data_IF_948836049630
#
_entry.id   IF_948836049630
#
_cell.length_a   1.000
_cell.length_b   1.000
_cell.length_c   1.000
_cell.angle_alpha   90.00
_cell.angle_beta   90.00
_cell.angle_gamma   90.00
#
_symmetry.space_group_name_H-M   'P 1'
#
loop_
_entity.id
_entity.type
_entity.pdbx_description
1 polymer ?
#
# COMPACT_ATOMS: atom_id res chain seq x y z
N UNK A 1 24.64 -1.68 6.50
CA UNK A 1 24.37 -0.87 5.08
C UNK A 1 23.03 -0.31 4.86
N UNK A 2 22.30 -1.27 4.96
CA UNK A 2 20.55 -0.90 4.71
C UNK A 2 20.43 0.84 5.12
N UNK A 3 20.86 0.77 6.24
CA UNK A 3 20.59 2.54 7.15
C UNK A 3 21.09 3.44 5.73
N UNK A 4 22.18 3.62 5.68
CA UNK A 4 23.07 4.19 4.74
C UNK A 4 22.54 4.31 3.41
N UNK A 5 22.20 3.31 2.44
CA UNK A 5 21.38 3.23 1.59
C UNK A 5 20.17 4.21 1.54
N UNK A 6 19.37 3.61 2.47
CA UNK A 6 18.11 4.72 2.94
C UNK A 6 18.62 5.91 2.94
N UNK A 7 19.61 6.10 3.91
CA UNK A 7 19.88 7.90 4.32
C UNK A 7 20.29 8.66 3.00
N UNK A 8 20.76 8.06 1.70
CA UNK A 8 21.34 8.33 0.84
C UNK A 8 20.34 9.00 -0.28
N UNK A 9 19.31 7.79 -0.35
CA UNK A 9 18.19 7.53 -1.10
C UNK A 9 17.38 8.56 -0.91
N UNK A 10 17.19 9.05 0.19
CA UNK A 10 16.14 10.16 1.28
C UNK A 10 17.11 11.15 0.94
N UNK A 11 17.89 11.44 0.52
CA UNK A 11 19.06 12.65 1.12
C UNK A 11 18.46 14.12 0.15
N UNK A 12 17.85 13.56 -0.96
CA UNK A 12 17.40 14.44 -2.11
C UNK A 12 16.06 14.78 -2.12
N UNK A 13 15.65 16.02 -1.70
CA UNK A 13 14.25 15.71 -1.22
C UNK A 13 13.37 15.96 -2.58
N UNK A 14 13.61 16.18 -3.64
CA UNK A 14 12.36 15.36 -5.28
C UNK A 14 12.79 13.73 -5.30
N UNK A 15 13.23 13.13 -5.01
CA UNK A 15 13.44 11.67 -4.54
C UNK A 15 12.53 11.27 -3.97
N UNK A 16 12.92 11.57 -3.04
CA UNK A 16 11.89 11.10 -1.39
C UNK A 16 10.17 11.75 -2.04
N UNK A 17 10.14 12.52 -2.76
CA UNK A 17 8.48 12.88 -3.20
C UNK A 17 8.55 12.03 -4.27
N UNK A 18 8.78 11.58 -5.56
CA UNK A 18 9.07 10.87 -6.33
C UNK A 18 8.54 9.47 -5.97
N UNK A 19 9.52 9.21 -5.12
CA UNK A 19 8.89 7.71 -4.11
C UNK A 19 8.17 7.39 -3.56
N UNK A 20 7.41 8.11 -2.94
CA UNK A 20 6.40 8.57 -2.54
C UNK A 20 5.29 8.68 -3.36
N UNK A 21 5.13 9.28 -4.42
CA UNK A 21 4.36 9.52 -5.43
C UNK A 21 4.08 7.92 -5.81
N UNK A 22 5.58 7.08 -6.50
CA UNK A 22 5.45 5.81 -6.68
C UNK A 22 4.75 4.87 -5.51
N UNK A 23 5.03 4.60 -4.06
CA UNK A 23 3.83 4.14 -3.52
C UNK A 23 2.47 4.44 -3.15
N UNK A 24 2.34 5.64 -2.98
CA UNK A 24 0.84 6.24 -3.60
C UNK A 24 0.29 5.36 -4.66
N UNK A 25 0.75 5.40 -5.96
CA UNK A 25 0.06 4.48 -6.96
C UNK A 25 0.02 2.90 -7.31
N UNK A 26 1.24 2.56 -6.53
CA UNK A 26 1.43 0.93 -5.90
C UNK A 26 0.09 0.78 -4.73
N UNK A 27 -0.08 1.48 -3.67
CA UNK A 27 -1.37 1.29 -2.65
C UNK A 27 -2.30 1.87 -3.65
N UNK A 28 -2.62 2.32 -4.18
CA UNK A 28 -3.85 2.85 -5.18
C UNK A 28 -4.08 1.58 -5.68
N UNK A 29 -3.22 1.04 -6.80
CA UNK A 29 -3.42 -0.25 -7.59
C UNK A 29 -3.71 -1.47 -6.76
N UNK A 30 -3.29 -1.67 -5.90
CA UNK A 30 -3.67 -2.95 -4.29
C UNK A 30 -4.70 -2.94 -3.97
N UNK A 31 -5.32 -1.56 -4.10
CA UNK A 31 -6.61 -1.34 -3.44
C UNK A 31 -7.56 -1.44 -4.58
N UNK A 32 -7.46 -1.04 -5.72
CA UNK A 32 -8.45 -1.32 -6.23
C UNK A 32 -8.22 -2.92 -6.87
N UNK A 33 -7.22 -3.64 -6.94
CA UNK A 33 -7.00 -5.01 -6.71
C UNK A 33 -8.19 -5.61 -5.56
N UNK A 34 -7.74 -5.49 -4.59
CA UNK A 34 -8.33 -5.46 -3.64
C UNK A 34 -9.88 -5.43 -3.70
N UNK A 35 -10.59 -4.32 -3.96
CA UNK A 35 -11.83 -3.97 -4.07
C UNK A 35 -12.62 -5.08 -5.22
N UNK A 36 -11.65 -5.47 -6.41
CA UNK A 36 -12.06 -5.97 -7.18
C UNK A 36 -12.32 -7.46 -6.83
N UNK A 37 -11.32 -7.96 -6.35
CA UNK A 37 -11.54 -9.46 -5.57
C UNK A 37 -12.78 -9.50 -4.49
N UNK A 38 -12.38 -8.36 -3.30
CA UNK A 38 -13.94 -8.70 -3.03
C UNK A 38 -15.31 -8.77 -3.67
N UNK A 39 -15.34 -7.52 -4.81
CA UNK A 39 -16.99 -7.95 -5.33
C UNK A 39 -16.68 -9.08 -6.12
N UNK A 40 -15.46 -10.09 -6.72
CA UNK A 40 -16.05 -11.24 -7.12
C UNK A 40 -16.10 -12.37 -6.03
N UNK A 41 -15.86 -11.86 -4.79
CA UNK A 41 -16.35 -13.05 -3.41
C UNK A 41 -17.73 -13.10 -3.73
N UNK A 42 -17.91 -11.41 -3.40
CA UNK A 42 -19.55 -11.11 -3.29
C UNK A 42 -20.89 -11.52 -4.01
N UNK A 43 -20.00 -11.64 -5.82
CA UNK A 43 -20.83 -12.21 -6.56
C UNK A 43 -20.67 -13.61 -7.11
N UNK A 44 -19.81 -14.55 -6.37
CA UNK A 44 -19.95 -15.70 -6.29
C UNK A 44 -20.93 -16.11 -5.12
N UNK A 45 -20.75 -15.78 -3.94
CA UNK A 45 -22.04 -15.98 -2.83
C UNK A 45 -23.19 -15.50 -3.28
N UNK A 46 -24.04 -14.72 -3.83
CA UNK A 46 -24.85 -14.35 -4.42
C UNK A 46 -24.96 -15.69 -5.72
N UNK A 47 -24.97 -15.97 -6.76
CA UNK A 47 -24.55 -16.66 -7.81
C UNK A 47 -24.82 -18.47 -7.00
N UNK A 48 -24.41 -18.53 -6.55
CA UNK A 48 -24.08 -19.65 -6.10
C UNK A 48 -24.17 -20.55 -4.88
N UNK A 49 -24.33 -19.60 -3.64
CA UNK A 49 -25.00 -19.46 -2.38
C UNK A 49 -23.86 -20.66 -1.57
N UNK A 50 -24.48 -21.19 -0.36
CA UNK A 50 -23.47 -22.35 0.14
C UNK A 50 -22.64 -23.19 -0.49
N UNK A 51 -22.63 -23.44 -1.69
CA UNK A 51 -22.60 -24.83 -2.20
C UNK A 51 -20.92 -25.01 -2.78
N UNK A 52 -20.51 -23.70 -3.06
CA UNK A 52 -18.94 -23.42 -3.47
C UNK A 52 -17.74 -23.25 -2.85
N UNK A 53 -18.00 -23.27 -1.30
CA UNK A 53 -17.29 -22.99 -0.60
C UNK A 53 -15.97 -23.35 0.43
N UNK A 54 -15.89 -24.68 -0.73
CA UNK A 54 -14.88 -26.11 -0.13
C UNK A 54 -13.14 -25.37 -0.20
N UNK A 55 -13.41 -25.07 -1.71
CA UNK A 55 -12.27 -25.14 -2.50
C UNK A 55 -11.75 -23.77 -3.02
N UNK A 56 -12.81 -23.03 -3.76
CA UNK A 56 -12.41 -21.65 -3.98
C UNK A 56 -12.40 -20.40 -3.30
N UNK A 57 -12.97 -20.99 -2.04
CA UNK A 57 -13.31 -19.48 -1.03
C UNK A 57 -12.09 -19.75 -0.04
N UNK A 58 -11.44 -20.28 0.14
CA UNK A 58 -10.19 -20.68 1.13
C UNK A 58 -8.82 -19.65 0.26
N UNK A 59 -8.81 -20.29 -0.70
CA UNK A 59 -7.73 -19.95 -1.59
C UNK A 59 -8.13 -18.30 -1.76
N UNK A 60 -9.69 -17.41 -2.51
CA UNK A 60 -9.85 -16.04 -2.48
C UNK A 60 -9.69 -15.27 -1.16
N UNK A 61 -10.12 -16.15 -0.03
CA UNK A 61 -9.64 -15.49 1.30
C UNK A 61 -8.28 -15.13 0.99
N UNK A 62 -7.41 -16.28 0.98
CA UNK A 62 -5.70 -15.94 1.08
C UNK A 62 -5.40 -15.29 0.49
N UNK A 63 -5.73 -14.94 -0.99
CA UNK A 63 -5.26 -13.80 -2.14
C UNK A 63 -5.70 -12.33 -1.60
N UNK A 64 -6.85 -12.20 -0.99
CA UNK A 64 -7.55 -10.95 -0.35
C UNK A 64 -6.67 -10.57 0.78
N UNK A 65 -6.30 -11.23 1.59
CA UNK A 65 -5.78 -11.10 2.71
C UNK A 65 -4.09 -10.84 2.25
N UNK A 66 -3.40 -11.44 1.24
CA UNK A 66 -2.50 -10.70 0.42
C UNK A 66 -2.24 -10.20 -0.25
N UNK A 67 -3.05 -9.51 -0.70
CA UNK A 67 -2.78 -7.81 -1.44
C UNK A 67 -3.70 -6.90 0.28
N UNK A 68 -4.38 -7.14 0.58
CA UNK A 68 -4.26 -6.52 1.72
C UNK A 68 -3.36 -5.85 2.75
N UNK A 69 -2.25 -7.00 3.18
CA UNK A 69 -1.50 -6.85 3.92
C UNK A 69 0.12 -6.19 2.54
N UNK A 70 0.14 -6.58 1.43
CA UNK A 70 0.66 -5.67 0.21
C UNK A 70 0.42 -3.87 0.04
N UNK A 71 -1.01 -4.38 0.23
CA UNK A 71 -1.50 -2.40 0.18
C UNK A 71 -0.89 -2.10 1.76
N UNK A 72 -0.78 -2.59 2.61
CA UNK A 72 -0.62 -1.94 3.90
C UNK A 72 0.10 -1.46 4.22
N UNK A 73 1.83 -2.29 3.24
CA UNK A 73 2.90 -1.90 3.51
C UNK A 73 3.40 -1.01 2.41
N UNK A 74 2.65 -0.99 1.54
CA UNK A 74 2.98 0.46 0.15
C UNK A 74 2.61 1.25 1.22
N UNK A 75 1.17 1.78 1.73
CA UNK A 75 0.77 2.60 2.82
C UNK A 75 1.69 3.20 3.24
N UNK A 76 2.15 2.12 4.48
CA UNK A 76 3.37 2.26 5.45
C UNK A 76 4.36 2.86 4.43
N UNK A 77 5.14 2.46 3.43
CA UNK A 77 6.09 2.84 2.91
C UNK A 77 6.01 4.77 2.26
N UNK A 78 4.57 4.67 1.83
CA UNK A 78 4.28 5.84 1.68
C UNK A 78 3.74 6.93 2.84
N UNK A 79 3.75 6.08 4.04
CA UNK A 79 3.40 7.52 5.38
C UNK A 79 4.87 7.61 5.47
N UNK A 80 6.45 6.88 5.52
CA UNK A 80 7.56 7.10 6.38
C UNK A 80 8.40 7.92 5.34
N UNK A 81 7.93 7.88 3.74
CA UNK A 81 8.26 9.34 2.80
C UNK A 81 7.24 9.84 3.17
N UNK A 82 6.23 10.29 3.79
CA UNK A 82 5.66 11.67 4.13
C UNK A 82 6.15 12.25 4.97
N UNK A 83 6.34 11.45 6.37
CA UNK A 83 6.91 11.88 7.50
C UNK A 83 8.65 12.52 7.27
N UNK A 84 9.17 11.76 6.37
CA UNK A 84 10.02 12.28 6.14
C UNK A 84 10.30 13.90 5.46
N UNK A 85 9.43 13.50 4.12
CA UNK A 85 9.27 14.79 3.69
C UNK A 85 8.71 16.36 4.90
N UNK A 86 7.87 15.92 5.15
CA UNK A 86 7.05 17.16 6.08
C UNK A 86 8.38 17.44 7.53
N UNK A 87 8.86 16.48 8.08
CA UNK A 87 9.45 16.50 8.73
C UNK A 87 10.82 17.98 8.44
N UNK A 88 10.95 17.90 7.29
CA UNK A 88 12.31 18.19 6.58
C UNK A 88 11.61 19.76 5.93
N UNK A 89 10.21 19.79 5.83
CA UNK A 89 10.05 20.98 5.71
C UNK A 89 9.39 22.13 6.52
N UNK A 90 9.15 21.24 7.83
CA UNK A 90 8.74 22.29 8.96
C UNK A 90 10.00 22.35 9.50
N UNK A 91 11.29 21.71 9.75
CA UNK A 91 12.93 22.07 10.05
C UNK A 91 13.26 22.78 9.47
N UNK A 92 12.73 23.66 8.02
CA UNK A 92 12.95 24.28 6.88
C UNK A 92 12.56 26.01 7.77
N UNK A 93 11.48 25.93 8.38
CA UNK A 93 10.75 26.82 8.92
C UNK A 93 11.37 27.65 9.82
N UNK A 94 12.36 29.05 9.83
CA UNK A 94 13.06 29.14 10.80
C UNK A 94 11.95 29.87 12.32
N UNK A 95 12.32 29.92 13.22
CA UNK A 95 12.03 30.46 14.36
C UNK A 95 11.04 31.33 13.77
N UNK A 96 9.45 31.52 14.18
CA UNK A 96 8.86 32.70 13.83
C UNK A 96 9.13 33.35 14.87
#
# INVERSE_FOLDING_TARGET
MQKILIKFLFQHWGFTFLLMGVFFFLFGVTSLNLFVLLKANINLYIEHGVMVIADGALRQLVELLSYGYLSLLFYTLFKVCENILVNRLTSLQPDA
#
